data_IF_280821527558
#
_entry.id   IF_280821527558
#
_cell.length_a   1.000
_cell.length_b   1.000
_cell.length_c   1.000
_cell.angle_alpha   90.00
_cell.angle_beta   90.00
_cell.angle_gamma   90.00
#
_symmetry.space_group_name_H-M   'P 1'
#
loop_
_entity.id
_entity.type
_entity.pdbx_description
1 polymer ?
#
# COMPACT_ATOMS: atom_id res chain seq x y z
N UNK A 1 31.30 19.70 30.13
CA UNK A 1 30.33 19.19 28.69
C UNK A 1 28.69 19.02 29.39
N UNK A 2 27.88 19.84 28.76
CA UNK A 2 26.61 19.92 29.43
C UNK A 2 25.66 18.85 28.23
N UNK A 3 25.07 17.86 28.58
CA UNK A 3 24.51 16.78 27.66
C UNK A 3 23.36 17.36 27.87
N UNK A 4 23.07 18.61 26.64
CA UNK A 4 20.79 18.76 26.97
C UNK A 4 19.96 17.15 26.77
N UNK A 5 19.22 17.44 28.06
CA UNK A 5 18.45 16.24 28.24
C UNK A 5 17.83 15.95 26.47
N UNK A 6 18.02 14.54 26.31
CA UNK A 6 17.35 14.50 25.08
C UNK A 6 15.81 14.66 25.16
N UNK A 7 15.03 15.24 24.10
CA UNK A 7 13.58 15.61 24.05
C UNK A 7 12.92 14.47 24.14
N UNK A 8 11.84 14.31 25.31
CA UNK A 8 11.20 13.31 25.33
C UNK A 8 10.13 13.10 24.13
N UNK A 9 10.25 12.02 23.13
CA UNK A 9 9.01 11.86 22.38
C UNK A 9 8.06 12.38 22.38
N UNK A 10 7.70 13.12 21.31
CA UNK A 10 6.87 13.73 21.13
C UNK A 10 5.78 14.27 20.12
N UNK A 11 6.50 13.90 18.71
CA UNK A 11 6.16 14.15 17.67
C UNK A 11 5.36 12.88 17.16
N UNK A 12 4.24 12.99 15.95
CA UNK A 12 3.93 11.56 15.51
C UNK A 12 4.00 11.79 13.78
N UNK A 13 4.95 10.47 13.49
CA UNK A 13 4.74 10.07 12.33
C UNK A 13 3.81 9.72 11.41
N UNK A 14 3.51 10.26 10.44
CA UNK A 14 2.47 9.98 9.84
C UNK A 14 2.64 10.23 8.17
N UNK A 15 2.66 9.05 7.99
CA UNK A 15 3.11 8.05 6.49
C UNK A 15 1.76 7.91 5.96
N UNK A 16 1.78 8.60 4.90
CA UNK A 16 0.41 8.80 3.11
C UNK A 16 1.25 7.86 2.26
N UNK A 17 1.15 6.71 2.22
CA UNK A 17 1.41 5.82 0.72
C UNK A 17 0.78 5.99 -0.85
N UNK A 18 0.42 6.70 -1.27
CA UNK A 18 -0.47 7.06 -2.13
C UNK A 18 -0.35 6.96 -3.07
N UNK A 19 -0.88 6.80 -4.22
CA UNK A 19 -0.97 6.60 -5.72
C UNK A 19 0.14 7.22 -6.19
N UNK A 20 0.05 8.12 -6.02
CA UNK A 20 0.45 9.08 -7.12
C UNK A 20 2.03 9.65 -5.89
N UNK A 21 1.81 9.08 -4.95
CA UNK A 21 3.09 9.96 -3.93
C UNK A 21 3.37 9.36 -2.73
N UNK A 22 4.47 9.46 -2.02
CA UNK A 22 4.75 9.12 -0.92
C UNK A 22 4.77 10.18 0.08
N UNK A 23 4.03 10.57 1.36
CA UNK A 23 4.64 12.15 2.12
C UNK A 23 4.64 11.51 3.82
N UNK A 24 5.56 11.98 3.93
CA UNK A 24 5.91 11.77 5.47
C UNK A 24 5.94 13.30 6.36
N UNK A 25 5.17 13.18 7.27
CA UNK A 25 4.82 14.32 8.25
C UNK A 25 5.14 14.62 9.72
N UNK A 26 5.69 14.98 10.42
CA UNK A 26 5.42 15.28 11.88
C UNK A 26 4.83 16.31 12.06
N UNK A 27 3.67 15.72 13.13
CA UNK A 27 3.02 16.69 13.78
C UNK A 27 3.26 16.53 15.14
N UNK A 28 3.02 17.50 16.05
CA UNK A 28 2.83 17.78 17.34
C UNK A 28 1.61 16.80 17.85
N UNK A 29 1.76 16.80 19.32
CA UNK A 29 0.23 16.80 19.54
C UNK A 29 -0.57 17.22 19.73
N UNK A 30 -0.40 18.24 19.78
CA UNK A 30 -1.23 19.61 19.32
C UNK A 30 -1.98 19.36 17.69
N UNK A 31 -1.86 18.86 16.94
CA UNK A 31 -1.77 18.57 15.77
C UNK A 31 -1.37 19.41 14.49
N UNK A 32 -0.28 20.40 14.78
CA UNK A 32 0.52 21.26 13.92
C UNK A 32 1.56 20.17 13.50
N UNK A 33 1.56 20.64 11.99
CA UNK A 33 2.48 20.31 11.15
C UNK A 33 3.91 20.98 11.44
N UNK A 34 4.89 19.95 11.95
CA UNK A 34 6.24 20.92 12.29
C UNK A 34 6.83 20.53 11.04
N UNK A 35 6.84 19.46 9.98
CA UNK A 35 7.54 19.34 8.83
C UNK A 35 7.01 18.60 8.06
N UNK A 36 7.32 18.31 6.77
CA UNK A 36 6.35 17.46 5.69
C UNK A 36 7.70 17.08 4.74
N UNK A 37 7.59 15.99 3.93
CA UNK A 37 8.71 15.35 3.10
C UNK A 37 7.81 14.90 1.91
N UNK A 38 7.52 15.20 0.65
CA UNK A 38 7.12 14.32 -0.31
C UNK A 38 7.77 14.16 -1.67
N UNK A 39 7.70 12.88 -1.98
CA UNK A 39 8.43 12.09 -2.93
C UNK A 39 7.17 11.39 -4.03
N UNK A 40 7.07 11.72 -5.40
CA UNK A 40 6.00 10.73 -6.48
C UNK A 40 6.16 9.54 -6.59
N UNK A 41 5.49 9.13 -7.11
CA UNK A 41 5.71 7.80 -7.70
C UNK A 41 5.20 7.62 -8.97
N UNK A 42 6.53 7.78 -9.67
CA UNK A 42 6.23 7.34 -11.20
C UNK A 42 6.65 6.87 -11.89
N UNK A 43 7.41 5.46 -11.48
CA UNK A 43 7.44 4.23 -12.01
C UNK A 43 6.62 3.31 -12.28
N UNK A 44 5.48 3.38 -12.82
CA UNK A 44 4.43 2.35 -13.00
C UNK A 44 4.95 2.11 -14.10
N UNK A 45 4.99 0.34 -14.09
CA UNK A 45 5.25 -0.73 -14.99
C UNK A 45 4.01 -1.22 -15.74
N UNK A 46 4.02 -1.13 -16.80
CA UNK A 46 2.49 -1.40 -17.87
C UNK A 46 3.17 -2.29 -18.76
N UNK A 47 3.48 -3.80 -19.06
CA UNK A 47 4.02 -4.59 -19.68
C UNK A 47 2.90 -4.96 -20.42
N UNK A 48 1.65 -4.79 -19.91
CA UNK A 48 0.60 -5.42 -21.24
C UNK A 48 -0.38 -4.26 -21.21
N UNK A 49 -1.35 -4.40 -22.04
CA UNK A 49 -2.54 -3.38 -21.94
C UNK A 49 -3.59 -3.19 -20.74
N UNK A 50 -3.54 -2.65 -19.98
CA UNK A 50 -4.45 -2.58 -19.00
C UNK A 50 -4.22 -3.50 -17.54
N UNK A 51 -2.56 -3.68 -18.06
CA UNK A 51 -2.14 -3.95 -16.70
C UNK A 51 -1.26 -2.33 -16.07
N UNK A 52 -1.04 -2.48 -14.55
CA UNK A 52 -0.64 -1.91 -13.82
C UNK A 52 0.29 -2.21 -12.55
N UNK A 53 1.80 -2.18 -12.65
CA UNK A 53 2.50 -3.08 -12.22
C UNK A 53 3.69 -1.88 -10.99
N UNK A 54 4.17 -2.25 -10.16
CA UNK A 54 5.37 -1.33 -9.60
C UNK A 54 6.04 -2.20 -8.78
N UNK A 55 7.31 -2.07 -8.78
CA UNK A 55 8.55 -3.02 -7.79
C UNK A 55 8.78 -2.81 -6.49
N UNK A 56 8.14 -3.72 -5.79
CA UNK A 56 8.03 -3.71 -4.10
C UNK A 56 9.15 -3.12 -3.62
N UNK A 57 10.33 -3.19 -3.98
CA UNK A 57 11.55 -2.32 -3.12
C UNK A 57 11.68 -1.14 -3.97
N UNK A 58 10.87 -0.75 -4.45
CA UNK A 58 10.60 0.68 -5.07
C UNK A 58 10.02 1.24 -4.64
N UNK A 59 9.04 0.72 -3.89
CA UNK A 59 8.10 1.54 -2.78
C UNK A 59 8.83 1.44 -1.34
N UNK A 60 9.79 0.39 -1.21
CA UNK A 60 10.96 0.51 0.15
C UNK A 60 12.08 1.65 0.08
N UNK A 61 12.36 1.66 -1.27
CA UNK A 61 12.98 3.00 -1.46
C UNK A 61 12.62 4.35 -1.32
N UNK A 62 11.61 4.45 -1.82
CA UNK A 62 10.70 5.78 -2.03
C UNK A 62 10.27 6.15 -0.43
N UNK A 63 9.85 5.27 0.45
CA UNK A 63 9.66 5.01 1.74
C UNK A 63 10.68 5.61 2.66
N UNK A 64 11.65 4.66 2.53
CA UNK A 64 12.79 5.55 3.47
C UNK A 64 13.31 6.74 2.65
N UNK A 65 13.58 6.77 1.45
CA UNK A 65 14.23 8.10 1.17
C UNK A 65 12.87 9.53 1.58
N UNK A 66 12.02 8.69 1.88
CA UNK A 66 11.12 10.02 1.60
C UNK A 66 11.34 10.41 3.65
N UNK A 67 11.75 9.64 4.31
CA UNK A 67 11.84 9.38 6.21
C UNK A 67 12.84 10.65 6.34
N UNK A 68 14.22 9.86 5.51
CA UNK A 68 15.29 10.81 5.09
C UNK A 68 15.52 12.19 5.20
N UNK A 69 14.41 12.60 4.25
CA UNK A 69 14.18 13.89 3.63
C UNK A 69 13.23 14.96 4.23
N UNK A 70 12.83 14.09 5.34
CA UNK A 70 12.26 14.65 6.44
C UNK A 70 13.08 14.78 7.88
N UNK A 71 13.96 13.97 7.91
CA UNK A 71 14.92 13.90 8.60
C UNK A 71 16.31 15.19 8.80
N UNK A 72 16.68 15.52 7.19
CA UNK A 72 17.19 16.61 6.62
C UNK A 72 16.36 18.06 6.58
N UNK A 73 15.31 17.92 7.16
CA UNK A 73 14.21 19.11 7.35
C UNK A 73 14.29 19.56 8.84
N UNK A 74 14.92 19.10 9.43
CA UNK A 74 15.59 19.01 10.99
C UNK A 74 14.41 18.24 12.08
N UNK A 75 13.60 17.21 11.47
CA UNK A 75 13.17 15.98 12.39
C UNK A 75 13.98 15.27 12.87
N UNK A 76 14.52 14.97 14.54
CA UNK A 76 14.88 14.12 14.68
C UNK A 76 13.86 12.66 14.99
N UNK A 77 15.05 11.70 14.61
CA UNK A 77 14.01 10.48 14.52
C UNK A 77 13.79 10.32 16.38
N UNK A 78 14.60 10.07 17.05
CA UNK A 78 14.71 10.46 18.50
C UNK A 78 13.15 10.91 19.26
N UNK A 79 12.43 11.51 18.02
CA UNK A 79 11.92 12.55 18.74
C UNK A 79 10.10 12.01 18.49
N UNK A 80 9.82 11.06 17.76
CA UNK A 80 9.23 10.05 17.17
C UNK A 80 8.59 9.26 18.23
N UNK A 81 7.59 9.65 18.93
CA UNK A 81 6.97 8.91 19.74
C UNK A 81 5.84 7.80 19.25
N UNK A 82 5.44 8.25 17.62
CA UNK A 82 4.65 7.29 17.35
C UNK A 82 4.41 7.34 15.67
N UNK A 83 4.17 6.09 15.32
CA UNK A 83 4.13 5.95 13.75
C UNK A 83 2.91 5.36 13.42
N UNK A 84 2.03 6.20 12.42
CA UNK A 84 0.72 6.21 11.41
C UNK A 84 0.88 6.19 10.10
N UNK A 85 0.62 5.07 9.52
CA UNK A 85 0.51 4.91 8.35
C UNK A 85 -0.86 4.66 7.55
N UNK A 86 -0.73 5.08 6.36
CA UNK A 86 -2.24 5.22 5.85
C UNK A 86 -1.39 4.44 4.25
N UNK A 87 -1.65 3.78 3.53
CA UNK A 87 -1.89 3.47 2.10
C UNK A 87 -2.82 3.55 1.02
N UNK A 88 -2.67 3.22 -0.38
CA UNK A 88 -3.16 3.11 -1.23
C UNK A 88 -4.38 1.30 -1.08
N UNK A 89 -5.43 1.26 -1.23
CA UNK A 89 -6.36 0.36 -0.76
C UNK A 89 -5.81 -0.90 -1.96
N UNK A 90 -6.62 -2.00 -2.28
CA UNK A 90 -6.53 -2.74 -3.16
C UNK A 90 -5.02 -3.28 -3.88
N UNK A 91 -3.74 -2.71 -3.80
CA UNK A 91 -2.81 -2.98 -4.26
C UNK A 91 -2.31 -4.39 -3.43
N UNK A 92 -2.09 -5.03 -4.14
CA UNK A 92 -1.74 -6.53 -4.03
C UNK A 92 0.00 -6.85 -4.08
N UNK A 93 0.66 -7.54 -3.26
CA UNK A 93 2.22 -8.18 -3.03
C UNK A 93 1.73 -9.66 -2.45
N UNK A 94 2.60 -10.53 -3.41
CA UNK A 94 2.39 -11.90 -3.17
C UNK A 94 3.99 -11.74 -2.38
N UNK A 95 4.09 -12.53 -1.45
CA UNK A 95 4.96 -12.64 -1.11
C UNK A 95 5.53 -14.63 -0.93
N UNK A 96 7.16 -14.68 -0.27
CA UNK A 96 6.59 -16.20 -0.31
C UNK A 96 6.77 -16.24 0.79
N UNK A 97 7.04 -17.84 1.56
CA UNK A 97 7.23 -18.19 2.89
C UNK A 97 8.24 -16.94 3.71
N UNK A 98 9.29 -16.70 3.23
CA UNK A 98 10.18 -15.52 3.53
C UNK A 98 10.07 -14.13 3.76
N UNK A 99 9.11 -13.54 3.12
CA UNK A 99 8.39 -12.48 2.78
C UNK A 99 9.32 -11.73 1.69
N UNK A 100 9.73 -12.93 0.81
CA UNK A 100 10.20 -11.81 -0.42
C UNK A 100 9.17 -11.83 -1.61
N UNK A 101 9.49 -10.67 -2.00
CA UNK A 101 8.11 -10.80 -3.14
C UNK A 101 8.32 -11.55 -4.47
N UNK A 102 7.34 -12.38 -4.56
CA UNK A 102 7.26 -13.29 -5.95
C UNK A 102 7.24 -12.93 -7.22
N UNK A 103 6.93 -11.34 -7.37
CA UNK A 103 6.81 -10.55 -8.51
C UNK A 103 6.20 -9.45 -8.19
N UNK A 104 6.60 -8.29 -9.50
CA UNK A 104 5.75 -6.76 -9.22
C UNK A 104 4.50 -6.97 -8.28
N UNK A 105 4.27 -6.18 -7.72
CA UNK A 105 3.19 -5.68 -7.20
C UNK A 105 2.07 -5.17 -8.27
N UNK A 106 0.82 -5.67 -7.84
CA UNK A 106 -0.62 -5.16 -8.95
C UNK A 106 -1.14 -3.99 -8.00
N UNK A 107 -1.07 -2.93 -8.75
CA UNK A 107 -1.43 -1.71 -8.28
C UNK A 107 -2.98 -1.57 -8.72
N UNK A 108 -4.19 -0.67 -7.30
CA UNK A 108 -5.36 -0.99 -7.57
C UNK A 108 -6.27 -0.44 -9.26
N UNK A 109 -5.00 -0.17 -9.92
CA UNK A 109 -5.62 0.47 -11.44
C UNK A 109 -5.37 -0.63 -12.30
N UNK A 110 -4.83 -1.61 -12.16
CA UNK A 110 -4.74 -2.31 -12.80
C UNK A 110 -6.06 -3.40 -13.37
N UNK A 111 -6.40 -3.30 -14.19
CA UNK A 111 -7.29 -3.76 -15.18
C UNK A 111 -7.42 -5.82 -15.63
N UNK A 112 -6.16 -6.19 -15.17
CA UNK A 112 -6.52 -7.66 -15.71
C UNK A 112 -7.15 -8.30 -14.81
N UNK A 113 -8.36 -9.26 -16.00
CA UNK A 113 -8.91 -10.32 -15.61
C UNK A 113 -8.30 -11.91 -15.34
N UNK A 114 -8.68 -12.57 -14.19
CA UNK A 114 -8.52 -14.14 -14.33
C UNK A 114 -9.18 -14.50 -15.41
N UNK A 115 -7.97 -15.69 -15.70
CA UNK A 115 -9.22 -16.11 -16.93
C UNK A 115 -10.56 -17.20 -16.21
N UNK A 116 -11.63 -16.55 -17.17
CA UNK A 116 -12.64 -17.34 -16.94
C UNK A 116 -13.09 -18.66 -15.99
N UNK A 117 -13.34 -19.08 -14.83
CA UNK A 117 -13.59 -20.34 -14.23
C UNK A 117 -14.33 -21.06 -15.08
N UNK A 118 -14.26 -21.99 -15.17
CA UNK A 118 -14.89 -22.75 -15.84
C UNK A 118 -16.37 -23.15 -15.47
N UNK A 119 -17.00 -23.33 -16.45
CA UNK A 119 -18.47 -23.59 -15.27
C UNK A 119 -18.48 -24.42 -14.87
N UNK A 120 -19.45 -24.27 -13.23
CA UNK A 120 -19.99 -25.20 -12.24
C UNK A 120 -20.14 -26.20 -12.83
N UNK A 121 -19.88 -27.63 -11.95
CA UNK A 121 -20.69 -28.51 -12.81
C UNK A 121 -22.21 -28.76 -12.37
N UNK A 122 -22.50 -28.98 -13.55
CA UNK A 122 -24.11 -29.10 -13.78
C UNK A 122 -24.90 -29.28 -12.39
N UNK A 123 -24.60 -30.51 -11.25
CA UNK A 123 -24.82 -30.83 -10.12
C UNK A 123 -24.86 -29.30 -9.42
N UNK A 124 -23.73 -28.54 -9.17
CA UNK A 124 -23.94 -27.10 -8.39
C UNK A 124 -24.89 -26.04 -9.16
N UNK A 125 -25.04 -25.91 -10.31
CA UNK A 125 -25.88 -25.35 -11.32
C UNK A 125 -27.49 -25.21 -10.62
N UNK A 126 -27.69 -27.08 -10.57
CA UNK A 126 -29.23 -27.54 -10.70
C UNK A 126 -29.49 -26.87 -8.87
N UNK A 127 -28.46 -27.29 -8.02
CA UNK A 127 -28.46 -26.79 -5.98
C UNK A 127 -28.72 -25.52 -5.98
N UNK A 128 -27.79 -24.89 -6.86
CA UNK A 128 -28.01 -22.98 -6.54
C UNK A 128 -28.75 -22.51 -7.08
N UNK A 129 -29.58 -23.61 -7.98
CA UNK A 129 -31.18 -22.92 -9.01
C UNK A 129 -32.01 -23.29 -7.66
N UNK A 130 -32.19 -24.10 -7.48
CA UNK A 130 -33.07 -24.70 -6.43
C UNK A 130 -33.12 -23.94 -4.98
N UNK A 131 -32.02 -23.68 -4.24
CA UNK A 131 -31.70 -22.39 -3.65
C UNK A 131 -31.68 -21.22 -4.10
N UNK A 132 -32.24 -20.73 -5.36
CA UNK A 132 -32.85 -19.31 -5.71
C UNK A 132 -31.64 -18.76 -5.19
N UNK A 133 -30.36 -18.67 -5.33
CA UNK A 133 -29.58 -17.72 -5.56
C UNK A 133 -28.84 -17.98 -7.21
N UNK A 134 -29.05 -17.91 -7.76
CA UNK A 134 -28.67 -17.53 -9.17
C UNK A 134 -27.58 -16.57 -9.38
N UNK A 135 -27.59 -15.60 -8.90
CA UNK A 135 -26.82 -14.40 -9.07
C UNK A 135 -25.45 -14.53 -8.28
N UNK A 136 -25.41 -16.04 -7.25
CA UNK A 136 -24.00 -16.11 -7.06
C UNK A 136 -23.33 -16.99 -8.34
N UNK A 137 -24.37 -17.69 -8.73
CA UNK A 137 -23.75 -18.79 -9.49
C UNK A 137 -22.96 -17.58 -11.37
N UNK A 138 -23.90 -16.50 -11.86
CA UNK A 138 -23.57 -15.66 -12.72
C UNK A 138 -22.32 -15.11 -12.30
N UNK A 139 -22.32 -14.62 -10.77
CA UNK A 139 -20.93 -14.12 -10.44
C UNK A 139 -19.37 -14.63 -10.74
N UNK A 140 -20.04 -16.30 -10.07
CA UNK A 140 -18.56 -17.09 -10.41
C UNK A 140 -18.65 -17.48 -11.63
N UNK A 141 -19.21 -17.66 -12.51
CA UNK A 141 -19.22 -17.96 -13.52
C UNK A 141 -18.62 -16.79 -14.58
N UNK A 142 -19.06 -16.10 -13.91
CA UNK A 142 -18.47 -14.44 -14.96
C UNK A 142 -17.05 -13.76 -14.20
N UNK A 143 -16.47 -14.14 -13.28
CA UNK A 143 -15.36 -13.69 -13.05
C UNK A 143 -14.15 -15.36 -13.16
#
# INVERSE_FOLDING_TARGET
>A
MNGSPASEPSLILAIDFGTQSVRVLAYTQSGECRAKHQLPIDQYQHPEPGWTEHDVEGFWILLTTSCLGLWEKGVDPVEIAAVVVTTQRATVVNLDEMGKPLRPAIIWTDQRQAPPRGRLPWLWRILFGLLRIRPIVENLEAE
#
